data_IF_458431599301
#
_entry.id   IF_458431599301
#
_cell.length_a   1.000
_cell.length_b   1.000
_cell.length_c   1.000
_cell.angle_alpha   90.00
_cell.angle_beta   90.00
_cell.angle_gamma   90.00
#
_symmetry.space_group_name_H-M   'P 1'
#
loop_
_entity.id
_entity.type
_entity.pdbx_description
1 polymer ?
#
# COMPACT_ATOMS: atom_id res chain seq x y z
N UNK A 1 20.12 25.32 22.14
CA UNK A 1 18.75 24.84 22.38
C UNK A 1 18.00 24.04 21.13
N UNK A 2 18.17 24.92 20.00
CA UNK A 2 17.60 24.84 18.54
C UNK A 2 17.70 22.83 18.14
N UNK A 3 19.20 22.18 18.57
CA UNK A 3 19.42 21.25 18.01
C UNK A 3 18.80 20.28 18.68
N UNK A 4 18.81 20.54 19.64
CA UNK A 4 17.79 19.43 21.05
C UNK A 4 16.58 19.71 20.37
N UNK A 5 15.57 20.34 20.10
CA UNK A 5 14.56 20.31 19.38
C UNK A 5 14.04 19.64 18.04
N UNK A 6 14.66 19.39 17.19
CA UNK A 6 15.32 18.74 16.50
C UNK A 6 15.62 17.39 16.70
N UNK A 7 16.56 17.04 17.21
CA UNK A 7 17.26 16.13 18.05
C UNK A 7 15.58 15.41 18.41
N UNK A 8 15.28 15.83 19.15
CA UNK A 8 13.58 15.51 19.70
C UNK A 8 12.90 14.90 18.96
N UNK A 9 12.48 15.63 17.92
CA UNK A 9 11.48 15.51 16.98
C UNK A 9 11.62 14.09 16.01
N UNK A 10 13.19 14.26 15.72
CA UNK A 10 13.50 12.95 15.19
C UNK A 10 13.59 11.62 15.94
N UNK A 11 13.87 11.83 17.09
CA UNK A 11 13.28 10.61 18.14
C UNK A 11 11.88 9.93 18.23
N UNK A 12 11.18 10.92 18.38
CA UNK A 12 9.58 10.97 18.61
C UNK A 12 8.88 10.14 17.43
N UNK A 13 9.66 10.94 16.27
CA UNK A 13 8.76 10.38 14.85
C UNK A 13 9.32 9.15 14.91
N UNK A 14 10.72 8.68 14.97
CA UNK A 14 11.09 7.47 14.70
C UNK A 14 10.40 6.46 15.88
N UNK A 15 9.89 6.76 16.96
CA UNK A 15 8.89 5.82 17.80
C UNK A 15 7.86 6.03 17.44
N UNK A 16 6.94 6.60 16.83
CA UNK A 16 5.57 6.82 16.03
C UNK A 16 5.99 6.21 14.94
N UNK A 17 6.43 5.92 14.01
CA UNK A 17 6.99 5.30 13.11
C UNK A 17 6.56 3.65 13.69
N UNK A 18 7.88 3.77 14.48
CA UNK A 18 7.91 1.87 15.07
C UNK A 18 6.15 2.04 15.79
N UNK A 19 5.50 2.65 16.44
CA UNK A 19 4.62 2.10 17.42
C UNK A 19 3.85 1.93 15.66
N UNK A 20 3.06 2.71 15.25
CA UNK A 20 2.33 2.42 13.90
C UNK A 20 2.66 0.89 13.24
N UNK A 21 4.25 0.86 12.88
CA UNK A 21 4.59 -0.74 12.36
C UNK A 21 4.13 -1.56 12.95
N UNK A 22 4.50 -1.77 14.51
CA UNK A 22 4.01 -2.35 15.59
C UNK A 22 2.46 -3.17 15.41
N UNK A 23 1.70 -1.61 15.65
CA UNK A 23 0.21 -1.89 15.63
C UNK A 23 -0.39 -2.13 14.52
N UNK A 24 0.19 -1.93 12.97
CA UNK A 24 -0.67 -2.15 11.73
C UNK A 24 0.25 -3.88 11.01
N UNK A 25 1.64 -3.82 11.07
CA UNK A 25 2.33 -5.27 10.98
C UNK A 25 2.62 -6.28 11.79
N UNK A 26 2.49 -7.26 10.75
CA UNK A 26 3.19 -8.46 11.63
C UNK A 26 4.36 -8.27 11.59
N UNK A 27 4.72 -8.50 12.95
CA UNK A 27 6.65 -8.32 12.90
C UNK A 27 7.07 -9.71 12.98
N UNK A 28 6.37 -10.57 13.16
CA UNK A 28 7.07 -11.85 13.32
C UNK A 28 6.87 -12.87 12.08
N UNK A 29 5.85 -12.44 11.40
CA UNK A 29 5.64 -13.14 10.02
C UNK A 29 6.08 -12.33 8.86
N UNK A 30 6.33 -11.13 8.74
CA UNK A 30 6.84 -10.42 7.75
C UNK A 30 8.29 -10.70 7.78
N UNK A 31 9.51 -10.70 6.35
CA UNK A 31 10.79 -10.76 6.19
C UNK A 31 11.27 -9.49 6.78
N UNK A 32 12.08 -9.46 7.00
CA UNK A 32 12.87 -8.51 8.00
C UNK A 32 13.10 -7.58 6.79
N UNK A 33 13.56 -7.89 6.22
CA UNK A 33 13.49 -6.30 4.27
C UNK A 33 12.87 -5.83 3.73
N UNK A 34 11.38 -6.23 4.07
CA UNK A 34 9.86 -5.51 3.95
C UNK A 34 9.62 -4.52 4.94
N UNK A 35 10.16 -5.43 6.41
CA UNK A 35 9.93 -4.14 7.65
C UNK A 35 10.71 -2.94 7.56
N UNK A 36 12.03 -3.53 7.07
CA UNK A 36 12.94 -2.28 7.42
C UNK A 36 12.49 -1.27 6.14
N UNK A 37 12.40 -1.90 5.37
CA UNK A 37 11.58 -1.15 3.78
C UNK A 37 10.23 -0.15 4.24
N UNK A 38 9.58 -0.81 5.24
CA UNK A 38 8.45 0.08 5.46
C UNK A 38 8.41 1.10 6.30
N UNK A 39 9.10 0.40 7.58
CA UNK A 39 9.92 1.05 8.42
C UNK A 39 10.38 2.54 7.68
N UNK A 40 11.58 2.58 7.21
CA UNK A 40 12.23 3.52 6.90
C UNK A 40 11.08 4.82 5.79
N UNK A 41 10.30 3.73 5.25
CA UNK A 41 9.71 5.05 4.27
C UNK A 41 8.82 5.53 5.21
N UNK A 42 7.96 5.27 5.72
CA UNK A 42 6.99 5.98 6.42
C UNK A 42 7.92 7.01 7.75
N UNK A 43 9.23 6.27 8.21
CA UNK A 43 9.73 7.24 9.01
C UNK A 43 10.08 8.87 8.14
N UNK A 44 10.64 8.31 6.81
CA UNK A 44 10.66 9.58 5.87
C UNK A 44 10.06 10.56 5.37
N UNK A 45 8.55 9.96 5.46
CA UNK A 45 7.36 10.68 5.48
C UNK A 45 7.09 11.50 6.46
N UNK A 46 6.78 10.99 7.89
CA UNK A 46 6.60 11.20 8.83
C UNK A 46 7.41 12.31 9.08
N UNK A 47 8.83 12.37 8.83
CA UNK A 47 9.40 13.07 9.12
C UNK A 47 9.15 14.72 9.04
N UNK A 48 9.28 14.90 7.33
CA UNK A 48 9.20 15.61 6.46
C UNK A 48 7.73 16.64 6.79
N UNK A 49 6.78 15.69 7.43
CA UNK A 49 5.20 16.66 8.17
C UNK A 49 6.10 17.66 8.90
N UNK A 50 6.57 16.64 10.10
CA UNK A 50 7.02 17.76 11.05
C UNK A 50 8.24 18.64 10.84
N UNK A 51 8.96 18.60 9.70
CA UNK A 51 10.21 19.50 9.56
C UNK A 51 9.92 20.19 8.47
N UNK A 52 9.21 20.47 8.11
CA UNK A 52 8.68 21.23 6.81
C UNK A 52 8.13 22.73 7.72
N UNK A 53 7.08 22.66 8.73
CA UNK A 53 6.92 24.06 9.29
C UNK A 53 8.48 24.74 9.74
N UNK A 54 8.90 23.68 10.26
CA UNK A 54 10.32 24.25 10.80
C UNK A 54 11.49 24.61 9.89
N UNK A 55 11.41 24.37 8.85
CA UNK A 55 12.15 25.16 8.05
C UNK A 55 11.71 26.43 7.41
N UNK A 56 9.98 26.38 7.13
CA UNK A 56 9.56 27.58 6.90
C UNK A 56 9.47 28.99 8.03
N UNK A 57 9.63 28.27 8.99
CA UNK A 57 9.77 28.90 10.04
C UNK A 57 11.51 29.60 10.05
N UNK A 58 12.42 29.05 9.93
CA UNK A 58 13.68 29.30 10.02
C UNK A 58 13.89 30.54 8.84
N UNK A 59 13.50 29.82 7.27
CA UNK A 59 13.62 30.57 6.29
C UNK A 59 12.58 31.72 6.21
N UNK A 60 11.63 32.61 7.00
CA UNK A 60 10.61 33.36 6.99
C UNK A 60 11.52 34.50 8.00
N UNK A 61 12.35 33.89 9.11
CA UNK A 61 13.24 34.59 10.40
C UNK A 61 14.43 34.53 9.64
N UNK A 62 15.29 34.25 8.58
CA UNK A 62 16.42 34.70 8.03
C UNK A 62 16.31 35.50 6.92
N UNK A 63 14.99 35.31 6.39
CA UNK A 63 14.39 36.56 5.60
C UNK A 63 13.99 37.88 6.10
N UNK A 64 13.77 38.02 7.07
CA UNK A 64 12.99 39.00 8.29
C UNK A 64 14.95 39.82 8.18
N UNK A 65 15.89 38.84 8.62
CA UNK A 65 17.40 39.42 8.71
C UNK A 65 18.05 40.06 7.66
N UNK A 66 17.71 39.20 6.66
CA UNK A 66 18.22 39.94 4.85
C UNK A 66 17.63 41.53 4.83
N UNK A 67 16.03 41.19 4.95
CA UNK A 67 15.55 42.51 4.42
C UNK A 67 15.93 43.89 5.50
N UNK A 68 15.88 43.07 6.73
CA UNK A 68 16.90 44.69 7.76
C UNK A 68 17.89 45.19 7.49
N UNK A 69 18.71 44.42 6.89
CA UNK A 69 20.05 44.65 6.38
C UNK A 69 19.96 45.93 5.08
N UNK A 70 18.97 45.58 3.91
CA UNK A 70 18.75 46.35 3.18
C UNK A 70 17.44 47.35 3.14
N UNK A 71 16.53 47.69 4.50
CA UNK A 71 15.40 48.43 4.93
C UNK A 71 16.51 49.40 5.37
N UNK A 72 15.39 51.03 5.05
CA UNK A 72 15.73 52.23 5.85
C UNK A 72 15.37 52.00 7.37
N UNK A 73 14.26 51.67 7.49
CA UNK A 73 13.48 51.41 9.07
C UNK A 73 13.42 50.00 9.10
N UNK A 74 14.87 49.58 10.20
CA UNK A 74 14.56 48.09 10.72
C UNK A 74 13.47 47.33 11.53
N UNK A 75 13.12 46.40 10.93
CA UNK A 75 12.00 45.52 11.95
C UNK A 75 12.63 44.59 13.09
N UNK A 76 11.88 44.59 13.68
CA UNK A 76 12.30 43.34 14.57
C UNK A 76 12.01 42.20 14.57
N UNK A 77 13.37 41.29 14.28
CA UNK A 77 13.04 39.82 13.86
C UNK A 77 13.18 39.17 15.32
N UNK A 78 12.62 38.31 15.53
CA UNK A 78 12.40 37.92 16.87
C UNK A 78 12.36 36.33 16.33
N UNK A 79 13.53 35.12 17.32
CA UNK A 79 14.35 34.21 16.95
C UNK A 79 13.12 33.03 16.99
N UNK A 80 12.17 31.99 16.43
CA UNK A 80 11.83 31.26 16.11
C UNK A 80 12.31 30.10 17.55
N UNK A 81 11.40 29.52 18.31
CA UNK A 81 11.88 28.55 18.91
C UNK A 81 12.29 27.06 18.30
N UNK A 82 11.60 27.02 16.94
CA UNK A 82 12.39 26.15 15.92
C UNK A 82 13.12 26.38 15.25
N UNK A 83 13.85 27.57 15.01
CA UNK A 83 14.84 27.90 14.63
C UNK A 83 15.82 26.95 14.57
N UNK A 84 16.64 26.63 12.92
CA UNK A 84 17.70 25.63 13.10
C UNK A 84 18.92 26.41 12.76
N UNK A 85 20.11 26.30 12.96
CA UNK A 85 21.24 26.77 12.81
C UNK A 85 21.78 26.13 11.05
N UNK A 86 22.39 27.25 10.64
CA UNK A 86 22.99 27.10 9.29
C UNK A 86 24.16 25.77 9.14
N UNK A 87 23.96 25.46 7.84
CA UNK A 87 24.40 24.22 7.42
C UNK A 87 23.83 22.75 7.69
N UNK A 88 23.30 22.74 8.81
CA UNK A 88 21.61 21.43 9.36
C UNK A 88 21.15 20.88 7.93
N UNK A 89 20.41 22.30 7.78
CA UNK A 89 19.44 22.12 6.80
C UNK A 89 19.37 21.58 5.55
N UNK A 90 20.21 22.24 5.01
CA UNK A 90 20.93 21.48 3.54
C UNK A 90 21.23 20.10 3.53
N UNK A 91 22.04 19.88 4.76
CA UNK A 91 22.51 18.68 4.93
C UNK A 91 21.17 17.47 5.19
N UNK A 92 20.52 18.18 6.15
CA UNK A 92 19.13 17.07 6.20
C UNK A 92 18.49 17.12 5.09
N UNK A 93 17.91 18.11 4.35
CA UNK A 93 17.45 18.04 3.17
C UNK A 93 17.97 17.11 1.82
N UNK A 94 19.29 16.64 1.80
CA UNK A 94 20.25 15.86 1.13
C UNK A 94 19.93 14.75 1.55
N UNK A 95 20.38 14.00 2.96
CA UNK A 95 20.21 13.03 3.62
C UNK A 95 18.50 12.65 3.40
N UNK A 96 17.47 13.22 3.33
CA UNK A 96 16.29 12.36 2.76
C UNK A 96 15.97 12.37 1.75
N UNK A 97 16.87 13.75 1.02
CA UNK A 97 16.01 13.16 -0.71
C UNK A 97 16.82 12.45 -1.18
N UNK A 98 18.10 11.87 -1.17
CA UNK A 98 18.87 10.66 -1.61
C UNK A 98 18.13 9.43 -0.92
N UNK A 99 17.84 9.46 0.39
CA UNK A 99 17.49 8.45 1.21
C UNK A 99 15.63 8.05 0.30
N UNK A 100 15.37 8.99 -0.30
CA UNK A 100 13.83 8.70 -0.46
C UNK A 100 13.93 8.36 -2.46
N UNK A 101 15.08 8.87 -2.90
CA UNK A 101 15.30 8.67 -4.27
C UNK A 101 15.50 6.75 -4.06
N UNK A 102 16.43 6.56 -3.12
CA UNK A 102 17.01 5.15 -3.53
C UNK A 102 15.94 4.48 -2.88
N UNK A 103 15.01 4.75 -2.05
CA UNK A 103 13.74 3.73 -1.33
C UNK A 103 12.48 3.44 -2.61
N UNK A 104 12.26 4.79 -3.40
CA UNK A 104 11.15 5.29 -4.51
C UNK A 104 11.52 4.51 -5.59
N UNK A 105 12.55 4.29 -5.81
CA UNK A 105 13.13 4.11 -7.25
C UNK A 105 13.71 2.03 -7.35
N UNK A 106 14.55 2.23 -5.96
CA UNK A 106 15.34 0.77 -5.87
C UNK A 106 13.85 0.25 -5.12
N UNK A 107 14.38 0.11 -3.79
CA UNK A 107 14.15 0.01 -2.67
C UNK A 107 12.29 -0.89 -2.96
N UNK A 108 10.87 0.57 -2.78
CA UNK A 108 9.85 -0.44 -2.64
C UNK A 108 9.31 -0.99 -4.22
N UNK A 109 9.97 -0.82 -5.81
CA UNK A 109 9.50 -1.78 -6.75
C UNK A 109 9.87 -2.49 -6.53
N UNK A 110 11.42 -3.27 -5.66
CA UNK A 110 11.85 -4.71 -5.73
C UNK A 110 10.65 -4.98 -4.82
N UNK A 111 10.35 -4.43 -3.69
CA UNK A 111 9.34 -4.96 -2.53
C UNK A 111 8.32 -6.02 -3.84
N UNK A 112 7.67 -4.87 -4.43
CA UNK A 112 6.48 -5.23 -5.11
C UNK A 112 7.12 -6.36 -5.88
N UNK A 113 7.25 -6.56 -6.57
CA UNK A 113 8.19 -7.61 -7.07
C UNK A 113 7.98 -8.87 -6.46
N UNK A 114 9.43 -8.63 -5.50
CA UNK A 114 9.35 -9.68 -4.36
C UNK A 114 8.30 -10.43 -3.77
N UNK A 115 7.40 -9.29 -3.33
CA UNK A 115 6.01 -9.71 -2.73
C UNK A 115 5.18 -10.21 -3.80
N UNK A 116 4.78 -10.05 -5.15
CA UNK A 116 4.57 -10.91 -5.87
C UNK A 116 4.69 -12.14 -6.28
N UNK A 117 6.02 -12.07 -6.40
CA UNK A 117 6.59 -13.25 -6.60
C UNK A 117 6.39 -14.64 -6.30
N UNK A 118 5.39 -15.96 -7.00
CA UNK A 118 5.57 -17.23 -6.35
C UNK A 118 6.68 -18.05 -6.19
N UNK A 119 7.36 -17.40 -6.23
CA UNK A 119 9.00 -18.35 -6.07
C UNK A 119 8.58 -18.74 -4.73
N UNK A 120 8.91 -20.32 -4.14
CA UNK A 120 8.86 -20.91 -3.04
C UNK A 120 10.76 -20.73 -2.44
N UNK A 121 11.49 -20.67 -2.64
CA UNK A 121 13.12 -20.37 -2.37
C UNK A 121 13.40 -18.88 -2.67
N UNK A 122 13.79 -18.30 -1.16
CA UNK A 122 14.22 -16.89 -0.80
C UNK A 122 15.02 -16.48 -1.96
N UNK A 123 15.76 -17.30 -2.53
CA UNK A 123 16.73 -16.59 -4.03
C UNK A 123 16.24 -16.56 -4.75
N UNK A 124 15.13 -17.51 -5.20
CA UNK A 124 14.41 -17.16 -6.55
C UNK A 124 12.86 -15.98 -6.55
N UNK A 125 12.77 -15.53 -4.99
CA UNK A 125 12.26 -14.60 -5.32
C UNK A 125 12.99 -13.37 -5.35
N UNK A 126 13.78 -13.05 -4.82
CA UNK A 126 15.19 -12.36 -5.19
C UNK A 126 15.25 -12.28 -7.03
N UNK A 127 15.73 -13.44 -7.45
CA UNK A 127 16.00 -13.17 -8.58
C UNK A 127 15.02 -12.72 -9.88
N UNK A 128 14.05 -13.44 -9.22
CA UNK A 128 12.61 -13.25 -9.94
C UNK A 128 12.35 -11.33 -10.05
N UNK A 129 12.43 -11.07 -8.53
CA UNK A 129 12.00 -9.32 -8.38
C UNK A 129 13.27 -8.48 -9.37
N UNK A 130 15.08 -9.17 -9.39
CA UNK A 130 15.40 -8.00 -9.74
C UNK A 130 15.50 -8.36 -11.36
N UNK A 131 15.03 -9.32 -11.99
CA UNK A 131 14.73 -9.75 -13.18
C UNK A 131 13.49 -8.76 -13.94
N UNK A 132 12.63 -8.71 -13.41
CA UNK A 132 11.06 -7.96 -13.64
C UNK A 132 11.88 -6.59 -13.43
N UNK A 133 12.40 -6.08 -12.38
CA UNK A 133 12.18 -4.57 -12.24
C UNK A 133 13.40 -4.08 -13.06
N UNK A 134 15.00 -5.14 -13.65
CA UNK A 134 15.72 -4.43 -14.12
C UNK A 134 15.52 -4.61 -16.02
N UNK A 135 13.96 -5.54 -16.06
CA UNK A 135 13.70 -5.15 -17.39
C UNK A 135 12.87 -3.93 -17.65
N UNK A 136 12.02 -3.97 -16.72
CA UNK A 136 10.53 -2.42 -16.34
C UNK A 136 11.84 -1.23 -16.33
N UNK A 137 13.10 -1.06 -15.76
CA UNK A 137 13.80 0.09 -15.86
C UNK A 137 14.42 0.45 -17.13
N UNK A 138 15.47 -0.78 -17.36
CA UNK A 138 16.45 -1.22 -19.01
C UNK A 138 15.79 -0.60 -19.72
N UNK A 139 13.91 -0.50 -20.09
CA UNK A 139 13.14 -0.53 -21.72
C UNK A 139 13.29 1.26 -21.04
N UNK A 140 12.64 1.74 -19.58
CA UNK A 140 12.49 3.32 -19.31
C UNK A 140 13.66 3.74 -19.57
N UNK A 141 14.92 3.17 -19.31
CA UNK A 141 16.65 3.81 -19.57
C UNK A 141 16.65 4.27 -21.23
N UNK A 142 16.29 2.78 -22.02
CA UNK A 142 16.69 2.93 -23.51
C UNK A 142 15.58 4.13 -24.46
N UNK A 143 14.09 4.52 -23.88
CA UNK A 143 13.42 5.64 -24.33
C UNK A 143 14.01 6.81 -23.69
N UNK A 144 14.48 6.82 -22.53
CA UNK A 144 14.89 8.41 -21.64
C UNK A 144 16.04 8.59 -22.97
N UNK A 145 17.40 7.68 -23.08
CA UNK A 145 18.31 7.89 -23.73
C UNK A 145 18.31 8.30 -25.05
N UNK A 146 17.50 7.74 -25.57
CA UNK A 146 16.86 7.86 -27.36
C UNK A 146 16.40 9.42 -27.22
N UNK A 147 15.11 9.58 -26.44
CA UNK A 147 14.73 11.24 -26.61
C UNK A 147 15.94 11.96 -26.12
N UNK A 148 16.82 11.81 -25.20
CA UNK A 148 17.72 12.88 -25.25
C UNK A 148 19.17 12.66 -26.04
N UNK A 149 18.71 12.00 -27.23
CA UNK A 149 19.81 11.94 -28.17
C UNK A 149 18.74 13.04 -28.94
N UNK A 150 17.50 12.79 -29.21
CA UNK A 150 16.85 13.65 -30.12
C UNK A 150 16.80 15.02 -29.66
N UNK A 151 16.49 15.37 -28.24
CA UNK A 151 16.50 16.67 -27.82
C UNK A 151 18.19 17.18 -27.85
N UNK A 152 19.17 16.47 -27.39
CA UNK A 152 20.57 17.51 -28.00
C UNK A 152 20.85 17.42 -29.02
N UNK A 153 20.43 16.54 -30.21
CA UNK A 153 20.70 16.98 -31.70
C UNK A 153 19.49 18.45 -32.02
N UNK A 154 18.69 18.47 -31.56
CA UNK A 154 17.75 20.19 -31.72
C UNK A 154 17.82 21.08 -31.18
N UNK A 155 18.27 20.83 -29.62
CA UNK A 155 18.38 21.91 -28.95
C UNK A 155 19.26 22.14 -28.36
N UNK A 156 20.34 22.00 -28.43
CA UNK A 156 22.07 21.90 -28.61
C UNK A 156 22.31 22.83 -26.97
N UNK A 157 22.03 23.43 -25.61
CA UNK A 157 22.06 24.05 -25.09
C UNK A 157 21.06 23.93 -23.88
N UNK A 158 19.82 23.59 -24.04
CA UNK A 158 18.55 23.89 -22.43
C UNK A 158 18.43 22.47 -21.96
N UNK A 159 18.97 21.59 -22.21
CA UNK A 159 18.92 20.33 -21.90
C UNK A 159 18.86 20.34 -20.13
N UNK A 160 19.04 20.87 -19.72
CA UNK A 160 18.65 21.20 -18.09
C UNK A 160 17.74 21.22 -17.48
N UNK A 161 17.52 22.72 -18.23
CA UNK A 161 15.85 23.29 -18.28
C UNK A 161 15.11 22.74 -18.82
N UNK A 162 14.64 21.49 -19.95
CA UNK A 162 14.08 21.05 -20.68
C UNK A 162 13.91 19.82 -19.17
N UNK A 163 15.07 19.13 -18.78
CA UNK A 163 14.80 18.28 -17.80
C UNK A 163 13.93 18.55 -16.37
N UNK A 164 14.47 19.97 -15.85
CA UNK A 164 14.15 20.14 -14.60
C UNK A 164 12.46 20.62 -15.05
N UNK A 165 12.20 21.51 -16.15
CA UNK A 165 10.78 21.41 -17.00
C UNK A 165 9.74 20.50 -16.25
N UNK A 166 10.29 18.98 -17.73
CA UNK A 166 9.70 17.73 -17.67
C UNK A 166 9.42 17.64 -16.21
N UNK A 167 10.79 17.71 -15.05
CA UNK A 167 10.25 16.56 -13.75
C UNK A 167 9.39 17.44 -13.25
N UNK A 168 9.20 18.69 -13.02
CA UNK A 168 8.11 19.64 -12.86
C UNK A 168 6.50 19.46 -13.09
N UNK A 169 6.89 18.99 -14.28
CA UNK A 169 5.03 18.89 -15.16
C UNK A 169 4.80 17.77 -14.81
N UNK A 170 5.70 16.82 -14.62
CA UNK A 170 5.09 15.27 -14.18
C UNK A 170 4.83 15.14 -12.53
N UNK A 171 5.50 16.23 -11.60
CA UNK A 171 5.05 16.32 -10.43
C UNK A 171 3.77 16.90 -10.41
N UNK A 172 3.72 18.02 -11.18
CA UNK A 172 2.58 18.74 -11.01
C UNK A 172 1.01 17.67 -11.51
N UNK A 173 1.53 17.29 -12.72
CA UNK A 173 0.40 16.51 -12.98
C UNK A 173 -0.31 15.28 -12.37
N UNK A 174 0.89 14.53 -11.68
CA UNK A 174 0.30 13.37 -10.53
C UNK A 174 0.08 14.23 -9.54
N UNK A 175 0.41 15.00 -8.71
CA UNK A 175 -0.56 16.12 -8.12
C UNK A 175 -1.84 16.60 -8.21
N UNK A 176 -2.05 16.92 -9.45
CA UNK A 176 -3.76 17.24 -9.83
C UNK A 176 -4.56 16.08 -10.17
N UNK A 177 -3.61 14.62 -10.35
CA UNK A 177 -4.70 13.32 -10.87
C UNK A 177 -4.77 12.74 -9.24
N UNK A 178 -4.19 12.97 -8.24
CA UNK A 178 -3.60 12.18 -7.40
C UNK A 178 -4.81 12.71 -5.95
N UNK A 179 -4.53 14.20 -6.36
CA UNK A 179 -5.14 15.51 -4.80
C UNK A 179 -6.66 15.19 -5.15
N UNK A 180 -7.69 14.63 -6.07
CA UNK A 180 -8.74 14.49 -6.41
C UNK A 180 -9.21 13.46 -5.90
N UNK A 181 -8.51 12.40 -6.09
CA UNK A 181 -8.78 11.02 -5.32
C UNK A 181 -8.79 11.65 -3.36
N UNK A 182 -7.28 11.75 -2.88
CA UNK A 182 -6.82 11.79 -1.79
C UNK A 182 -7.93 12.98 -1.32
N UNK A 183 -8.56 14.22 -1.43
CA UNK A 183 -9.47 14.92 -0.88
C UNK A 183 -10.85 14.90 -0.56
N UNK A 184 -11.25 13.82 -1.71
CA UNK A 184 -12.60 13.66 -1.64
C UNK A 184 -12.82 12.09 -1.40
N UNK A 185 -12.67 11.37 -2.27
CA UNK A 185 -12.52 10.03 -2.05
C UNK A 185 -12.29 9.16 -0.71
N UNK A 186 -11.31 9.85 -0.46
CA UNK A 186 -10.77 9.30 1.44
C UNK A 186 -11.64 9.65 2.25
N UNK A 187 -11.91 11.16 2.40
CA UNK A 187 -12.86 11.25 3.44
C UNK A 187 -14.09 10.70 2.89
N UNK A 188 -14.65 10.86 1.84
CA UNK A 188 -15.97 10.36 1.70
C UNK A 188 -16.12 8.65 2.20
N UNK A 189 -15.07 8.05 1.59
CA UNK A 189 -14.97 6.45 2.46
C UNK A 189 -15.05 5.84 3.08
N UNK A 190 -14.48 6.84 4.45
CA UNK A 190 -14.81 6.86 5.87
C UNK A 190 -15.36 7.73 5.88
N UNK A 191 -16.29 8.46 5.83
CA UNK A 191 -17.81 8.91 6.31
C UNK A 191 -18.66 8.15 5.76
N UNK A 192 -19.02 7.27 4.92
CA UNK A 192 -20.06 6.07 4.30
C UNK A 192 -19.38 4.87 5.24
N UNK A 193 -18.20 4.80 5.26
CA UNK A 193 -17.74 3.25 6.54
C UNK A 193 -18.39 3.72 7.85
N UNK A 194 -18.56 4.94 8.19
CA UNK A 194 -19.41 4.79 9.64
C UNK A 194 -20.81 4.96 9.71
N UNK A 195 -21.02 4.50 8.24
CA UNK A 195 -22.54 4.22 8.36
C UNK A 195 -22.78 2.94 8.46
N UNK A 196 -23.49 2.25 9.64
CA UNK A 196 -23.65 0.97 9.72
C UNK A 196 -24.45 0.01 8.47
N UNK A 197 -25.76 1.18 8.11
CA UNK A 197 -26.67 0.97 6.97
C UNK A 197 -25.87 0.31 5.85
N UNK A 198 -25.43 1.72 5.55
CA UNK A 198 -24.73 1.43 3.98
C UNK A 198 -23.45 0.43 3.73
N UNK A 199 -22.60 0.21 5.46
CA UNK A 199 -21.76 -0.46 4.83
C UNK A 199 -22.38 -2.31 4.98
N UNK A 200 -23.56 -2.51 6.13
CA UNK A 200 -23.92 -3.49 5.59
C UNK A 200 -24.54 -3.53 4.52
N UNK A 201 -25.40 -2.78 3.59
CA UNK A 201 -25.69 -3.00 2.31
C UNK A 201 -24.45 -3.63 1.27
N UNK A 202 -23.59 -2.43 1.44
CA UNK A 202 -22.44 -2.72 0.81
C UNK A 202 -21.90 -4.30 0.88
N UNK A 203 -21.84 -4.63 2.05
CA UNK A 203 -21.62 -6.32 2.37
C UNK A 203 -22.29 -7.34 1.83
N UNK A 204 -23.72 -7.17 2.30
CA UNK A 204 -24.22 -8.16 1.48
C UNK A 204 -24.22 -8.27 -0.05
N UNK A 205 -24.19 -7.24 -1.18
CA UNK A 205 -23.65 -7.06 -2.45
C UNK A 205 -22.31 -7.53 -2.61
N UNK A 206 -21.35 -7.71 -2.24
CA UNK A 206 -19.96 -8.54 -1.83
C UNK A 206 -20.35 -9.84 -1.45
N UNK A 207 -20.93 -9.98 -0.71
CA UNK A 207 -21.36 -11.65 -0.38
C UNK A 207 -22.36 -12.11 -1.82
N UNK A 208 -23.23 -11.52 -1.85
CA UNK A 208 -23.69 -12.08 -2.59
C UNK A 208 -23.03 -12.25 -4.14
N UNK A 209 -21.72 -11.45 -4.38
CA UNK A 209 -21.13 -11.68 -5.69
C UNK A 209 -19.84 -12.68 -5.37
N UNK A 210 -19.46 -12.58 -4.42
CA UNK A 210 -18.49 -13.48 -3.94
C UNK A 210 -19.07 -14.86 -3.97
N UNK A 211 -20.02 -15.18 -3.49
CA UNK A 211 -21.12 -16.28 -4.03
C UNK A 211 -20.94 -16.83 -5.29
N UNK A 212 -21.76 -16.09 -6.13
CA UNK A 212 -21.72 -16.50 -7.93
C UNK A 212 -20.13 -16.49 -8.00
N UNK A 213 -18.89 -16.16 -7.66
CA UNK A 213 -17.65 -16.17 -8.03
C UNK A 213 -17.08 -17.69 -7.73
N UNK A 214 -17.44 -17.77 -6.22
CA UNK A 214 -16.94 -19.39 -6.01
C UNK A 214 -17.89 -20.54 -6.47
N UNK A 215 -19.33 -20.43 -6.94
CA UNK A 215 -19.90 -21.12 -7.94
C UNK A 215 -19.14 -21.23 -9.19
N UNK A 216 -18.82 -20.85 -9.65
CA UNK A 216 -18.33 -20.16 -11.30
C UNK A 216 -16.50 -21.12 -10.89
N UNK A 217 -16.04 -20.67 -9.64
CA UNK A 217 -14.47 -21.20 -9.79
C UNK A 217 -14.72 -23.04 -9.13
N UNK A 218 -16.19 -23.26 -8.64
CA UNK A 218 -16.00 -24.75 -8.38
C UNK A 218 -16.18 -25.15 -9.19
N UNK A 219 -16.96 -24.72 -10.36
CA UNK A 219 -17.36 -25.11 -12.14
C UNK A 219 -16.30 -25.62 -13.06
N UNK A 220 -15.83 -24.35 -13.29
CA UNK A 220 -14.38 -24.43 -13.80
C UNK A 220 -13.54 -25.40 -13.49
N UNK A 221 -13.55 -25.53 -12.36
CA UNK A 221 -12.73 -26.31 -11.70
C UNK A 221 -12.87 -28.35 -11.29
N UNK A 222 -14.36 -28.24 -11.65
CA UNK A 222 -14.89 -29.89 -11.87
C UNK A 222 -14.55 -29.70 -13.70
N UNK A 223 -14.88 -28.89 -14.96
CA UNK A 223 -14.96 -29.17 -15.94
C UNK A 223 -13.00 -29.52 -16.22
N UNK A 224 -12.44 -28.97 -15.81
CA UNK A 224 -11.03 -29.15 -15.65
C UNK A 224 -10.49 -30.71 -14.67
N UNK A 225 -11.25 -31.07 -13.66
CA UNK A 225 -11.32 -32.36 -13.29
C UNK A 225 -11.99 -33.35 -14.36
N UNK A 226 -12.94 -33.25 -14.86
CA UNK A 226 -13.23 -34.14 -15.84
C UNK A 226 -12.44 -34.58 -16.86
N UNK A 227 -11.47 -33.86 -16.99
CA UNK A 227 -10.40 -34.06 -17.94
C UNK A 227 -9.07 -35.08 -17.81
N UNK A 228 -9.40 -35.22 -16.46
CA UNK A 228 -8.34 -36.23 -15.49
C UNK A 228 -9.34 -37.85 -15.60
N UNK A 229 -10.82 -37.84 -16.08
CA UNK A 229 -11.48 -39.15 -16.02
C UNK A 229 -11.48 -39.13 -17.45
N UNK A 230 -11.25 -38.81 -18.39
CA UNK A 230 -10.99 -39.17 -20.07
C UNK A 230 -9.51 -39.77 -20.00
N UNK A 231 -8.12 -38.86 -19.33
CA UNK A 231 -7.33 -39.66 -19.38
C UNK A 231 -7.03 -41.20 -18.65
N UNK A 232 -8.19 -41.65 -17.60
CA UNK A 232 -8.01 -42.83 -17.01
C UNK A 232 -8.89 -43.82 -18.22
N UNK A 233 -9.64 -43.50 -19.00
CA UNK A 233 -10.67 -44.16 -19.99
C UNK A 233 -9.81 -44.47 -20.97
N UNK A 234 -8.39 -43.90 -21.66
CA UNK A 234 -7.89 -44.32 -22.62
C UNK A 234 -6.84 -45.13 -22.50
N UNK A 235 -7.21 -46.05 -23.34
CA UNK A 235 -5.38 -47.29 -22.79
C UNK A 235 -4.37 -46.37 -23.23
N UNK A 236 -3.28 -47.11 -22.89
CA UNK A 236 -1.94 -46.70 -23.56
C UNK A 236 -1.38 -46.84 -24.69
N UNK A 237 -2.11 -47.77 -25.48
CA UNK A 237 -1.93 -48.48 -26.51
C UNK A 237 -2.13 -48.05 -27.64
N UNK A 238 -3.87 -46.71 -27.34
CA UNK A 238 -4.91 -46.11 -28.42
C UNK A 238 -3.60 -45.27 -29.04
N UNK A 239 -3.53 -45.12 -30.54
CA UNK A 239 -3.50 -44.17 -31.43
C UNK A 239 -3.68 -42.69 -30.85
N UNK A 240 -4.88 -42.50 -30.40
CA UNK A 240 -5.28 -41.19 -29.94
C UNK A 240 -4.55 -40.93 -28.68
N UNK A 241 -3.96 -41.32 -28.12
CA UNK A 241 -2.83 -41.10 -26.51
C UNK A 241 -1.77 -39.78 -26.65
N UNK A 242 -1.22 -39.85 -27.83
CA UNK A 242 -0.82 -38.40 -28.61
C UNK A 242 -1.27 -37.06 -28.12
N UNK A 243 -2.67 -37.20 -28.71
CA UNK A 243 -3.58 -36.14 -28.66
C UNK A 243 -3.94 -35.94 -26.96
N UNK A 244 -4.03 -36.76 -26.50
CA UNK A 244 -4.58 -36.51 -25.22
C UNK A 244 -3.45 -36.13 -23.97
N UNK A 245 -2.17 -36.55 -24.71
CA UNK A 245 -1.03 -36.07 -23.64
C UNK A 245 -0.56 -34.36 -23.73
N UNK A 246 -1.02 -34.31 -25.40
CA UNK A 246 -0.79 -32.91 -25.63
C UNK A 246 -1.82 -31.75 -24.80
N UNK A 247 -3.11 -32.65 -24.69
CA UNK A 247 -4.24 -32.33 -24.23
C UNK A 247 -3.70 -31.95 -22.26
N UNK A 248 -3.18 -33.18 -22.18
CA UNK A 248 -2.89 -32.84 -20.00
C UNK A 248 -1.67 -32.27 -20.19
N UNK A 249 -1.11 -31.73 -21.18
CA UNK A 249 0.01 -30.63 -20.96
C UNK A 249 -0.49 -29.23 -20.63
N UNK A 250 -1.66 -28.83 -21.53
CA UNK A 250 -2.23 -27.72 -21.34
C UNK A 250 -3.00 -27.52 -20.25
N UNK A 251 -3.74 -28.54 -19.69
CA UNK A 251 -4.41 -28.62 -18.77
C UNK A 251 -3.54 -28.77 -17.48
N UNK A 252 -2.67 -29.06 -16.98
CA UNK A 252 -1.46 -29.50 -16.26
C UNK A 252 -1.32 -27.19 -15.46
N UNK A 253 -1.20 -26.68 -16.91
CA UNK A 253 -1.59 -25.09 -16.03
C UNK A 253 -2.61 -24.45 -15.87
N UNK A 254 -3.75 -25.15 -16.66
CA UNK A 254 -4.81 -24.63 -16.03
C UNK A 254 -5.45 -25.25 -14.65
N UNK A 255 -5.29 -26.52 -14.28
CA UNK A 255 -5.53 -27.24 -13.26
C UNK A 255 -5.26 -26.49 -12.14
N UNK A 256 -3.90 -25.58 -11.90
CA UNK A 256 -3.27 -25.10 -10.89
C UNK A 256 -3.84 -24.28 -10.64
N UNK A 257 -4.26 -23.28 -11.68
CA UNK A 257 -5.07 -21.54 -12.19
C UNK A 257 -6.45 -22.03 -11.30
N UNK A 258 -6.98 -22.93 -11.97
CA UNK A 258 -8.42 -23.23 -10.83
C UNK A 258 -8.54 -23.49 -9.59
N UNK A 259 -7.52 -24.36 -9.05
CA UNK A 259 -7.34 -24.63 -8.11
C UNK A 259 -7.32 -23.64 -6.91
N UNK A 260 -6.12 -22.82 -7.32
CA UNK A 260 -5.54 -21.29 -6.96
C UNK A 260 -6.79 -20.94 -6.76
N UNK A 261 -7.20 -20.94 -7.42
CA UNK A 261 -8.70 -19.60 -7.45
C UNK A 261 -10.40 -20.19 -7.13
N UNK A 262 -10.27 -21.36 -6.89
CA UNK A 262 -11.41 -22.08 -6.10
C UNK A 262 -10.77 -22.02 -4.26
N UNK A 263 -9.79 -22.30 -3.80
CA UNK A 263 -9.25 -22.20 -3.01
C UNK A 263 -8.97 -21.13 -2.25
N UNK A 264 -8.81 -20.05 -3.40
CA UNK A 264 -9.25 -18.40 -2.80
C UNK A 264 -10.41 -18.01 -1.72
N UNK A 265 -11.26 -18.45 -3.03
CA UNK A 265 -12.54 -17.90 -2.89
C UNK A 265 -13.53 -18.60 -1.95
N UNK A 266 -13.05 -20.06 -1.48
CA UNK A 266 -13.25 -20.86 -0.80
C UNK A 266 -13.04 -20.51 0.76
N UNK A 267 -11.94 -19.96 0.82
CA UNK A 267 -11.55 -19.09 2.00
C UNK A 267 -11.98 -17.58 2.14
N UNK A 268 -11.92 -16.66 1.61
CA UNK A 268 -12.78 -15.27 1.49
C UNK A 268 -14.07 -15.79 1.30
N UNK A 269 -14.82 -16.17 1.26
CA UNK A 269 -16.49 -16.23 1.16
C UNK A 269 -16.92 -16.38 2.91
N UNK A 270 -16.36 -17.04 3.47
CA UNK A 270 -16.88 -17.31 5.10
C UNK A 270 -16.11 -16.30 6.47
N UNK A 271 -14.96 -15.67 5.53
CA UNK A 271 -14.73 -14.15 6.27
C UNK A 271 -15.83 -13.07 6.06
N UNK A 272 -15.96 -12.90 4.56
CA UNK A 272 -16.72 -11.72 4.28
C UNK A 272 -18.45 -11.96 4.56
N UNK A 273 -19.05 -13.40 4.92
CA UNK A 273 -20.10 -14.06 5.16
C UNK A 273 -19.77 -13.43 7.03
N UNK A 274 -19.31 -14.22 7.60
CA UNK A 274 -19.15 -13.59 9.15
C UNK A 274 -19.05 -11.88 9.15
N UNK A 275 -19.01 -11.64 8.39
CA UNK A 275 -18.67 -9.99 8.48
C UNK A 275 -20.18 -8.97 8.19
N UNK A 276 -20.97 -9.49 7.05
CA UNK A 276 -22.27 -9.62 6.98
C UNK A 276 -22.83 -9.99 8.65
N UNK A 277 -22.67 -11.53 9.15
CA UNK A 277 -23.72 -11.35 9.62
C UNK A 277 -22.81 -10.48 11.06
N UNK A 278 -21.71 -10.31 11.12
CA UNK A 278 -21.56 -9.55 12.72
C UNK A 278 -22.17 -7.59 12.61
N UNK A 279 -22.56 -7.23 11.24
CA UNK A 279 -23.05 -5.80 11.18
C UNK A 279 -24.33 -6.08 11.32
N UNK A 280 -24.95 -7.00 10.69
CA UNK A 280 -26.22 -7.52 11.07
C UNK A 280 -26.50 -7.25 12.54
N UNK A 281 -25.76 -8.04 13.77
CA UNK A 281 -25.96 -8.32 14.89
C UNK A 281 -25.52 -6.72 15.08
N UNK A 282 -24.86 -5.98 14.95
CA UNK A 282 -24.72 -5.02 15.47
C UNK A 282 -25.79 -3.69 14.82
N UNK A 283 -26.25 -3.61 13.98
CA UNK A 283 -27.78 -3.21 13.37
C UNK A 283 -28.98 -3.48 14.38
N UNK A 284 -29.25 -5.10 14.42
CA UNK A 284 -30.53 -5.10 15.26
C UNK A 284 -29.89 -4.82 16.58
N UNK A 285 -28.82 -5.07 17.71
CA UNK A 285 -28.62 -4.74 18.62
C UNK A 285 -28.28 -2.81 18.72
N UNK A 286 -28.42 -2.34 17.75
CA UNK A 286 -28.67 -0.71 17.87
C UNK A 286 -30.06 -0.63 17.82
N UNK A 287 -31.17 -1.37 17.42
CA UNK A 287 -32.13 -0.82 17.41
C UNK A 287 -32.98 -1.85 18.23
N UNK A 288 -32.01 -2.69 19.22
CA UNK A 288 -32.79 -2.92 20.73
C UNK A 288 -33.05 -2.09 21.73
N UNK A 289 -33.94 -2.16 22.52
CA UNK A 289 -33.90 -1.56 23.84
C UNK A 289 -32.68 -2.24 25.00
N UNK A 290 -32.28 -3.35 24.56
CA UNK A 290 -31.05 -3.87 25.39
C UNK A 290 -29.90 -3.68 25.56
N UNK A 291 -29.38 -3.33 26.50
CA UNK A 291 -27.74 -2.56 26.59
C UNK A 291 -26.95 -3.34 26.62
N UNK A 292 -26.34 -4.69 25.95
CA UNK A 292 -25.98 -5.36 25.71
C UNK A 292 -25.91 -6.01 24.25
N UNK A 293 -24.64 -6.32 23.73
CA UNK A 293 -24.95 -6.79 22.11
C UNK A 293 -25.24 -8.10 21.76
N UNK A 294 -26.19 -8.72 21.23
CA UNK A 294 -26.97 -10.04 21.13
C UNK A 294 -25.95 -10.07 19.38
N UNK A 295 -25.24 -11.38 19.99
CA UNK A 295 -24.13 -12.32 19.01
C UNK A 295 -25.24 -13.22 18.39
N UNK A 296 -25.38 -13.18 16.99
CA UNK A 296 -26.11 -14.55 16.50
C UNK A 296 -25.15 -15.77 17.11
N UNK A 297 -24.07 -15.84 16.40
CA UNK A 297 -23.26 -16.98 16.68
C UNK A 297 -22.39 -16.47 18.03
N UNK A 298 -21.92 -17.23 18.88
CA UNK A 298 -21.23 -17.53 20.00
C UNK A 298 -19.83 -17.18 19.17
N UNK A 299 -19.08 -16.20 19.83
CA UNK A 299 -17.71 -16.06 19.79
C UNK A 299 -16.55 -15.73 20.83
N UNK A 300 -16.08 -17.55 21.02
CA UNK A 300 -15.59 -17.43 22.12
C UNK A 300 -14.07 -17.38 22.26
N UNK A 301 -13.49 -16.22 22.26
CA UNK A 301 -12.32 -15.21 22.61
C UNK A 301 -12.60 -14.35 23.54
N UNK A 302 -11.75 -14.95 25.16
CA UNK A 302 -12.07 -13.85 26.02
C UNK A 302 -11.13 -12.34 25.65
N UNK A 303 -11.49 -11.58 25.48
CA UNK A 303 -10.69 -10.33 25.32
C UNK A 303 -10.27 -9.78 26.74
N UNK A 304 -8.78 -9.71 26.89
CA UNK A 304 -7.89 -8.96 27.73
C UNK A 304 -8.10 -7.45 28.32
N UNK A 305 -8.10 -7.46 29.10
CA UNK A 305 -7.99 -6.01 30.18
C UNK A 305 -7.69 -4.91 28.70
N UNK A 306 -6.62 -4.84 28.60
CA UNK A 306 -5.45 -3.86 27.78
C UNK A 306 -6.64 -3.17 26.27
N UNK A 307 -7.37 -4.37 25.41
CA UNK A 307 -8.09 -4.26 24.84
C UNK A 307 -9.45 -3.47 25.28
N UNK A 308 -9.89 -3.44 26.38
CA UNK A 308 -11.08 -2.56 26.85
C UNK A 308 -10.52 -1.28 26.70
N UNK A 309 -9.60 -1.38 27.90
CA UNK A 309 -9.30 -0.05 27.56
C UNK A 309 -8.79 1.00 26.78
N UNK A 310 -7.98 0.38 25.44
CA UNK A 310 -7.60 1.64 24.63
C UNK A 310 -8.31 1.25 23.22
N UNK A 311 -9.38 0.37 23.19
CA UNK A 311 -10.64 0.02 21.93
C UNK A 311 -11.98 0.60 23.00
N UNK A 312 -12.86 1.50 22.40
CA UNK A 312 -14.26 2.02 22.62
C UNK A 312 -14.42 1.09 21.47
N UNK A 313 -16.01 0.86 21.77
CA UNK A 313 -16.46 -0.15 20.59
C UNK A 313 -16.32 0.49 19.45
N UNK A 314 -16.66 2.01 18.94
CA UNK A 314 -17.00 2.55 18.23
C UNK A 314 -15.54 2.43 17.06
N UNK A 315 -14.21 2.26 18.01
CA UNK A 315 -12.99 2.21 17.15
C UNK A 315 -12.58 1.37 16.67
N UNK A 316 -12.66 0.18 17.39
CA UNK A 316 -12.11 -1.28 17.20
C UNK A 316 -12.66 -1.75 16.23
N UNK A 317 -14.32 -1.22 15.69
CA UNK A 317 -15.29 -1.82 14.89
C UNK A 317 -15.01 -0.70 13.54
N UNK A 318 -14.38 -0.01 13.46
CA UNK A 318 -13.35 0.80 12.04
C UNK A 318 -12.27 0.48 11.77
N UNK A 319 -11.40 -0.63 12.55
CA UNK A 319 -10.06 -0.79 12.25
C UNK A 319 -10.05 -2.34 11.88
N UNK A 320 -11.11 -3.10 12.33
CA UNK A 320 -11.59 -4.75 11.90
C UNK A 320 -12.10 -4.31 10.41
N UNK A 321 -12.98 -3.30 10.47
CA UNK A 321 -13.26 -2.62 8.74
C UNK A 321 -12.61 -2.86 7.74
N UNK A 322 -11.27 -1.73 8.68
CA UNK A 322 -10.37 -0.74 7.40
C UNK A 322 -8.98 -1.91 6.84
N UNK A 323 -8.70 -2.38 7.98
CA UNK A 323 -8.05 -3.45 7.63
C UNK A 323 -7.94 -4.94 6.65
N UNK A 324 -9.21 -5.43 6.74
CA UNK A 324 -9.50 -5.65 5.82
C UNK A 324 -9.68 -5.24 4.11
N UNK A 325 -10.05 -3.87 4.19
CA UNK A 325 -10.71 -3.50 2.73
C UNK A 325 -9.56 -3.19 2.03
N UNK A 326 -8.43 -2.89 3.00
CA UNK A 326 -6.75 -2.71 2.50
C UNK A 326 -6.04 -4.14 2.01
N UNK A 327 -6.46 -5.02 2.51
CA UNK A 327 -6.26 -6.03 2.21
C UNK A 327 -7.10 -6.72 0.63
N UNK A 328 -8.15 -6.28 0.27
CA UNK A 328 -8.90 -6.54 -0.13
C UNK A 328 -8.36 -5.78 -1.25
N UNK A 329 -8.23 -4.45 -1.61
CA UNK A 329 -7.47 -3.06 -2.52
C UNK A 329 -6.48 -3.39 -3.18
N UNK A 330 -5.26 -4.45 -2.69
CA UNK A 330 -4.48 -4.71 -2.72
C UNK A 330 -4.15 -5.95 -4.13
N UNK A 331 -5.41 -7.31 -3.55
CA UNK A 331 -5.69 -8.37 -4.72
C UNK A 331 -7.04 -8.27 -5.92
N UNK A 332 -7.11 -6.60 -6.07
CA UNK A 332 -7.78 -5.98 -7.32
C UNK A 332 -6.82 -5.53 -8.28
N UNK A 333 -5.77 -5.34 -8.39
CA UNK A 333 -5.06 -5.44 -9.32
C UNK A 333 -4.88 -6.62 -10.60
N UNK A 334 -5.75 -5.76 -11.37
CA UNK A 334 -6.07 -6.99 -12.60
C UNK A 334 -4.12 -7.66 -13.36
N UNK A 335 -4.04 -8.34 -13.16
CA UNK A 335 -2.72 -9.01 -13.27
C UNK A 335 -2.93 -9.99 -14.88
#
# INVERSE_FOLDING_TARGET
>A
MSGVVLGVVVVVVFFLALFLLHRYGDLRRQQRLVLVGTLLAWYLCFLIVFILPFDVSTTIYKQCLIDNVAASEPKVCEQPWSYIPDGVLPVFWRVVYWTSQFLTWLLLPFMQSYARSGAFSRTGKIKTALIENGIYYGTYLLVFVSLLVYVVIHLNRELQTVCITAANTWGLFLLVLLLGYGLVEIPRSYWLSSNPAYLLNKTYFKVAKMATEKAAAEEDLADVMDVSSVNQSVSSSSPLRKHVDTILSKVKTRVIRCVQRSTRVQVQWPILLNRAFHLEDVSKSKASAVRYFMHSFDSDRPRGWIQKLLCTPSVGEFYTAGTLSLQFSGMYAPG
#
